data_IF_909515447223
#
_entry.id   IF_909515447223
#
_cell.length_a   1.000
_cell.length_b   1.000
_cell.length_c   1.000
_cell.angle_alpha   90.00
_cell.angle_beta   90.00
_cell.angle_gamma   90.00
#
_symmetry.space_group_name_H-M   'P 1'
#
loop_
_entity.id
_entity.type
_entity.pdbx_description
1 polymer ?
#
# COMPACT_ATOMS: atom_id res chain seq x y z
N UNK A 1 37.30 -47.18 5.52
CA UNK A 1 37.65 -47.43 6.60
C UNK A 1 37.18 -46.23 7.74
N UNK A 2 36.19 -47.01 8.73
CA UNK A 2 35.61 -46.14 9.20
C UNK A 2 36.42 -46.10 11.08
N UNK A 3 36.61 -44.32 11.25
CA UNK A 3 37.03 -44.28 12.39
C UNK A 3 35.87 -43.05 13.86
N UNK A 4 35.47 -43.65 14.33
CA UNK A 4 34.48 -43.09 15.53
C UNK A 4 35.38 -42.29 16.08
N UNK A 5 34.86 -41.39 16.57
CA UNK A 5 35.58 -40.36 17.84
C UNK A 5 33.74 -40.05 18.28
N UNK A 6 33.75 -40.47 19.64
CA UNK A 6 32.95 -40.33 20.82
C UNK A 6 33.32 -39.75 21.83
N UNK A 7 33.36 -38.00 22.02
CA UNK A 7 33.45 -37.12 22.73
C UNK A 7 32.28 -36.70 23.61
N UNK A 8 32.32 -37.10 24.94
CA UNK A 8 31.26 -36.71 25.97
C UNK A 8 32.02 -35.33 26.33
N UNK A 9 31.11 -34.60 26.04
CA UNK A 9 30.80 -33.40 27.03
C UNK A 9 29.92 -32.70 28.26
N UNK A 10 29.47 -33.65 29.18
CA UNK A 10 29.14 -32.96 30.21
C UNK A 10 29.11 -31.39 30.57
N UNK A 11 28.35 -30.83 30.14
CA UNK A 11 28.23 -28.95 30.69
C UNK A 11 27.10 -28.46 31.78
N UNK A 12 27.36 -28.58 33.02
CA UNK A 12 26.47 -28.25 34.04
C UNK A 12 25.78 -26.59 33.93
N UNK A 13 24.01 -27.13 33.38
CA UNK A 13 23.49 -25.97 33.83
C UNK A 13 23.50 -24.69 35.32
N UNK A 14 23.79 -23.63 34.91
CA UNK A 14 23.43 -22.64 36.30
C UNK A 14 22.36 -21.69 35.86
N UNK A 15 21.30 -21.85 36.26
CA UNK A 15 20.03 -21.15 36.18
C UNK A 15 20.57 -20.11 37.01
N UNK A 16 20.53 -18.94 36.81
CA UNK A 16 20.55 -17.69 37.44
C UNK A 16 19.55 -16.50 37.29
N UNK A 17 18.40 -16.68 37.84
CA UNK A 17 17.37 -15.64 37.39
C UNK A 17 17.29 -14.30 38.06
N UNK A 18 17.54 -13.36 37.41
CA UNK A 18 17.18 -12.01 37.83
C UNK A 18 15.83 -11.98 38.61
N UNK A 19 15.74 -11.22 39.52
CA UNK A 19 14.79 -10.83 40.51
C UNK A 19 13.85 -9.67 39.87
N UNK A 20 12.70 -9.40 40.12
CA UNK A 20 11.48 -8.82 39.38
C UNK A 20 11.54 -7.39 40.88
N UNK A 21 11.68 -6.39 40.54
CA UNK A 21 11.23 -5.44 41.23
C UNK A 21 9.72 -5.42 41.50
N UNK A 22 9.20 -5.03 42.63
CA UNK A 22 8.03 -5.23 42.87
C UNK A 22 7.43 -3.85 42.75
N UNK A 23 5.87 -2.55 43.15
CA UNK A 23 6.21 -1.53 42.26
C UNK A 23 5.37 -0.71 43.67
N UNK A 24 6.10 0.81 43.07
CA UNK A 24 5.36 1.67 44.01
C UNK A 24 4.68 2.05 43.64
N UNK A 25 3.50 2.75 44.34
CA UNK A 25 2.28 3.60 44.22
C UNK A 25 2.41 4.99 44.29
N UNK A 26 1.54 5.99 43.61
CA UNK A 26 1.55 7.09 43.49
C UNK A 26 1.23 8.46 44.10
N UNK A 27 1.92 9.82 44.26
CA UNK A 27 1.35 10.73 44.80
C UNK A 27 -0.10 11.63 43.64
N UNK A 28 -0.93 11.88 44.77
CA UNK A 28 -2.13 12.64 44.27
C UNK A 28 -1.78 14.36 43.42
N UNK A 29 -2.88 14.33 42.62
CA UNK A 29 -3.78 15.22 42.22
C UNK A 29 -2.96 16.30 42.58
N UNK A 30 -2.82 16.90 41.19
CA UNK A 30 -3.31 18.33 40.88
C UNK A 30 -4.48 18.98 39.68
N UNK A 31 -5.24 20.07 40.23
CA UNK A 31 -6.05 20.67 39.91
C UNK A 31 -6.06 21.47 39.13
N UNK A 32 -7.07 21.67 37.69
CA UNK A 32 -6.60 22.02 36.40
C UNK A 32 -8.08 23.32 36.63
N UNK A 33 -7.46 24.42 36.34
CA UNK A 33 -8.65 25.78 36.74
C UNK A 33 -9.33 25.51 35.08
N UNK A 34 -11.12 25.98 35.36
CA UNK A 34 -11.82 26.35 34.60
C UNK A 34 -11.49 27.55 33.56
N UNK A 35 -11.66 27.78 32.15
CA UNK A 35 -11.68 28.71 31.75
C UNK A 35 -12.96 29.10 30.95
N UNK A 36 -14.00 29.50 31.13
CA UNK A 36 -14.83 30.29 30.02
C UNK A 36 -14.63 31.37 30.24
N UNK A 37 -14.87 32.19 28.50
CA UNK A 37 -15.00 33.33 27.86
C UNK A 37 -15.62 33.36 26.62
N UNK A 38 -16.88 33.22 26.59
CA UNK A 38 -17.28 34.13 25.28
C UNK A 38 -17.58 35.51 25.20
N UNK A 39 -17.14 36.31 24.61
CA UNK A 39 -17.44 37.59 24.03
C UNK A 39 -17.89 37.79 22.78
N UNK A 40 -18.95 37.54 22.30
CA UNK A 40 -19.49 38.08 21.36
C UNK A 40 -19.58 39.57 21.19
N UNK A 41 -18.79 40.22 20.20
CA UNK A 41 -18.81 41.73 19.98
C UNK A 41 -20.00 42.27 18.56
N UNK A 42 -21.09 43.30 19.15
CA UNK A 42 -22.11 43.42 17.77
C UNK A 42 -20.86 44.49 17.04
N UNK A 43 -21.02 44.90 15.65
CA UNK A 43 -21.68 46.23 14.90
C UNK A 43 -21.95 45.95 13.82
N UNK A 44 -22.56 47.07 13.03
CA UNK A 44 -23.38 46.98 11.78
C UNK A 44 -23.37 47.70 10.52
N UNK A 45 -23.49 47.61 9.96
CA UNK A 45 -23.85 47.74 8.58
C UNK A 45 -22.85 48.24 7.70
N UNK A 46 -22.64 47.91 6.82
CA UNK A 46 -22.60 48.54 5.62
C UNK A 46 -23.30 48.01 4.07
N UNK A 47 -24.04 48.16 3.39
CA UNK A 47 -24.40 47.24 2.32
C UNK A 47 -23.74 47.60 1.06
N UNK A 48 -23.50 45.97 -0.13
CA UNK A 48 -24.22 46.35 -1.26
C UNK A 48 -25.23 45.14 -2.14
N UNK A 49 -26.29 45.62 -3.04
CA UNK A 49 -27.38 44.60 -3.34
C UNK A 49 -26.53 44.51 -4.34
N UNK A 50 -26.15 42.77 -5.00
CA UNK A 50 -26.24 42.30 -5.69
C UNK A 50 -27.26 41.14 -5.95
N UNK A 51 -28.28 40.89 -6.92
CA UNK A 51 -29.54 39.96 -6.67
C UNK A 51 -29.19 38.41 -6.62
N UNK A 52 -29.63 37.55 -5.45
CA UNK A 52 -29.44 36.18 -5.24
C UNK A 52 -30.65 35.63 -5.48
N UNK A 53 -30.79 34.51 -6.74
CA UNK A 53 -31.28 33.57 -6.78
C UNK A 53 -31.66 32.52 -5.81
N UNK A 54 -32.26 32.27 -5.07
CA UNK A 54 -32.44 31.45 -3.37
C UNK A 54 -33.24 30.29 -4.40
N UNK A 55 -32.99 29.34 -4.49
CA UNK A 55 -33.61 27.75 -4.60
C UNK A 55 -33.20 27.19 -3.03
N UNK A 56 -34.50 27.11 -2.84
CA UNK A 56 -34.64 26.27 -1.13
C UNK A 56 -34.32 24.39 -1.52
N UNK A 57 -33.37 24.04 -1.39
CA UNK A 57 -33.06 22.14 -1.40
C UNK A 57 -32.56 22.35 0.52
N UNK A 58 -32.97 21.83 1.44
CA UNK A 58 -32.64 20.92 2.48
C UNK A 58 -31.23 20.18 2.25
N UNK A 59 -30.31 20.69 2.78
CA UNK A 59 -28.65 19.60 2.51
C UNK A 59 -28.98 18.89 3.39
N UNK A 60 -28.87 17.36 3.53
CA UNK A 60 -28.29 16.70 4.12
C UNK A 60 -27.41 16.42 4.08
N UNK A 61 -26.20 16.90 5.16
CA UNK A 61 -25.13 16.27 5.28
C UNK A 61 -24.74 15.36 5.36
N UNK A 62 -24.25 14.45 4.29
CA UNK A 62 -23.07 13.58 3.74
C UNK A 62 -21.47 14.08 3.42
N UNK A 63 -20.76 14.08 3.45
CA UNK A 63 -19.48 14.93 3.00
C UNK A 63 -19.32 14.16 2.05
N UNK A 64 -19.07 13.57 0.71
CA UNK A 64 -18.37 13.03 -0.22
C UNK A 64 -17.07 13.92 -0.26
N UNK A 65 -16.19 13.53 0.70
CA UNK A 65 -15.02 13.80 0.56
C UNK A 65 -14.50 13.32 -0.86
N UNK A 66 -14.39 14.07 -1.91
CA UNK A 66 -13.76 13.42 -3.21
C UNK A 66 -12.73 12.98 -3.35
N UNK A 67 -12.32 11.83 -3.48
CA UNK A 67 -10.55 11.14 -4.01
C UNK A 67 -10.11 12.45 -4.45
N UNK A 68 -8.80 12.43 -4.32
CA UNK A 68 -7.71 13.60 -4.99
C UNK A 68 -7.29 12.49 -5.87
N UNK A 69 -7.64 12.78 -7.11
CA UNK A 69 -7.03 11.90 -8.19
C UNK A 69 -6.57 13.03 -9.01
N UNK A 70 -4.97 12.49 -9.31
CA UNK A 70 -4.54 13.11 -10.27
C UNK A 70 -3.64 12.19 -11.72
N UNK A 71 -3.60 12.61 -12.92
CA UNK A 71 -3.09 12.13 -13.73
C UNK A 71 -1.89 12.43 -14.96
N UNK A 72 -1.06 11.68 -14.64
CA UNK A 72 0.21 11.82 -15.25
C UNK A 72 0.71 11.25 -16.43
N UNK A 73 0.77 11.69 -17.75
CA UNK A 73 0.96 10.83 -18.67
C UNK A 73 2.72 11.92 -19.53
N UNK A 74 3.30 10.57 -19.33
CA UNK A 74 5.01 10.92 -19.96
C UNK A 74 5.39 10.52 -21.18
N UNK A 75 6.09 10.94 -22.34
CA UNK A 75 6.57 11.07 -23.48
C UNK A 75 7.14 9.80 -23.42
N UNK A 76 7.73 8.85 -22.45
CA UNK A 76 8.84 7.44 -22.56
C UNK A 76 8.56 6.68 -21.20
N UNK A 77 8.53 5.39 -21.45
CA UNK A 77 8.96 4.50 -20.19
C UNK A 77 10.01 5.00 -18.87
N UNK A 78 11.33 5.72 -19.75
CA UNK A 78 12.52 6.68 -18.98
C UNK A 78 11.63 7.56 -18.14
N UNK A 79 11.13 8.66 -18.55
CA UNK A 79 10.39 9.92 -17.76
C UNK A 79 9.56 9.22 -17.19
N UNK A 80 9.03 8.32 -17.61
CA UNK A 80 7.95 8.24 -16.57
C UNK A 80 8.71 7.65 -15.04
N UNK A 81 9.45 6.64 -15.40
CA UNK A 81 10.42 5.73 -14.14
C UNK A 81 11.30 7.25 -13.50
N UNK A 82 11.67 8.22 -14.13
CA UNK A 82 12.34 9.02 -13.67
C UNK A 82 11.44 9.61 -12.40
N UNK A 83 9.99 10.06 -12.70
CA UNK A 83 9.04 10.79 -12.24
C UNK A 83 8.79 10.05 -10.87
N UNK A 84 8.17 8.93 -11.26
CA UNK A 84 8.07 7.60 -9.96
C UNK A 84 9.16 7.68 -9.49
N UNK A 85 10.11 7.40 -9.40
CA UNK A 85 11.35 7.03 -8.42
C UNK A 85 11.50 8.55 -7.66
N UNK A 86 11.48 9.68 -7.87
CA UNK A 86 10.96 11.10 -7.35
C UNK A 86 10.01 11.11 -6.09
N UNK A 87 8.48 10.60 -7.34
CA UNK A 87 7.53 10.48 -6.45
C UNK A 87 7.72 9.61 -4.78
N UNK A 88 8.45 8.27 -5.17
CA UNK A 88 8.47 7.52 -4.20
C UNK A 88 9.19 7.57 -2.90
N UNK A 89 10.79 8.73 -3.54
CA UNK A 89 11.42 9.14 -2.61
C UNK A 89 11.12 10.39 -1.77
N UNK A 90 10.42 11.26 -2.46
CA UNK A 90 9.67 11.98 -1.54
C UNK A 90 9.03 11.63 -0.65
N UNK A 91 8.00 10.58 -0.91
CA UNK A 91 7.03 10.26 -0.33
C UNK A 91 7.29 9.42 1.08
N UNK A 92 8.93 8.89 0.62
CA UNK A 92 10.03 7.93 1.94
C UNK A 92 10.26 9.14 2.97
N UNK A 93 10.75 9.79 2.35
CA UNK A 93 11.42 10.85 2.84
C UNK A 93 10.15 12.10 4.19
N UNK A 94 9.01 12.21 3.38
CA UNK A 94 7.73 12.24 4.61
C UNK A 94 7.87 11.50 5.42
N UNK A 95 7.23 10.40 4.76
CA UNK A 95 6.60 9.65 6.14
C UNK A 95 8.14 8.81 7.37
N UNK A 96 9.23 8.67 6.53
CA UNK A 96 10.33 8.58 7.60
C UNK A 96 10.48 9.80 8.99
N UNK A 97 10.02 11.41 8.36
CA UNK A 97 9.94 12.38 9.15
C UNK A 97 8.90 11.80 10.15
N UNK A 98 7.71 11.62 9.60
CA UNK A 98 6.44 11.80 10.22
C UNK A 98 6.19 10.64 11.19
N UNK A 99 6.35 9.65 10.92
CA UNK A 99 6.66 8.20 11.70
C UNK A 99 7.76 7.26 12.01
N UNK A 100 8.56 7.42 11.51
CA UNK A 100 9.97 7.05 11.66
C UNK A 100 10.05 5.68 11.03
N UNK A 101 8.93 5.49 9.48
CA UNK A 101 9.06 4.63 9.10
C UNK A 101 8.18 4.79 8.16
N UNK A 102 8.35 3.81 6.38
CA UNK A 102 7.74 4.13 5.06
C UNK A 102 7.26 2.86 5.02
N UNK A 103 6.11 2.63 4.63
CA UNK A 103 4.94 1.50 4.16
C UNK A 103 4.95 1.27 2.89
N UNK A 104 5.56 0.46 2.05
CA UNK A 104 5.39 0.36 0.53
C UNK A 104 5.17 -1.13 0.21
N UNK A 105 4.12 -1.07 -0.64
CA UNK A 105 3.52 -2.32 -1.32
C UNK A 105 3.54 -2.43 -2.58
N UNK A 106 4.44 -3.92 -3.24
CA UNK A 106 4.70 -3.81 -4.46
C UNK A 106 3.60 -4.43 -5.28
N UNK A 107 3.27 -4.14 -6.60
CA UNK A 107 2.87 -5.30 -7.22
C UNK A 107 3.88 -6.31 -8.28
N UNK A 108 3.64 -7.30 -8.80
CA UNK A 108 4.44 -7.51 -10.27
C UNK A 108 4.50 -7.22 -11.12
N UNK A 109 4.78 -8.14 -12.10
CA UNK A 109 4.79 -7.32 -13.88
C UNK A 109 5.80 -6.03 -13.93
N UNK A 110 5.40 -5.48 -15.06
CA UNK A 110 6.46 -4.79 -15.57
C UNK A 110 6.64 -3.07 -14.79
N UNK A 111 5.93 -2.89 -13.44
CA UNK A 111 5.92 -2.53 -12.11
C UNK A 111 7.20 -2.70 -12.06
N UNK A 112 7.75 -3.53 -11.70
CA UNK A 112 9.07 -3.45 -10.92
C UNK A 112 10.27 -3.14 -12.16
N UNK A 113 10.21 -2.81 -13.21
CA UNK A 113 11.13 -2.10 -14.23
C UNK A 113 10.71 -0.92 -13.94
N UNK A 114 9.78 -0.01 -13.63
CA UNK A 114 9.80 0.84 -13.57
C UNK A 114 10.26 1.19 -12.52
N UNK A 115 11.07 0.61 -11.28
CA UNK A 115 11.43 1.11 -10.24
C UNK A 115 13.09 1.31 -10.62
N UNK A 116 13.62 1.05 -11.48
CA UNK A 116 15.19 1.07 -11.82
C UNK A 116 15.78 1.94 -11.76
N UNK A 117 15.12 3.48 -11.67
CA UNK A 117 16.11 4.61 -11.45
C UNK A 117 15.98 4.85 -9.62
N UNK A 118 15.10 4.25 -9.46
CA UNK A 118 15.22 4.45 -7.18
C UNK A 118 16.07 4.02 -7.05
N UNK A 119 17.02 2.54 -7.45
CA UNK A 119 18.08 2.01 -7.71
C UNK A 119 19.60 2.92 -7.95
N UNK A 120 19.50 3.52 -8.54
CA UNK A 120 20.03 4.90 -9.54
C UNK A 120 20.46 6.10 -8.29
N UNK A 121 21.78 6.61 -9.04
CA UNK A 121 22.16 8.04 -8.08
C UNK A 121 20.86 9.25 -8.37
N UNK A 122 20.70 9.92 -7.48
CA UNK A 122 20.98 10.32 -5.87
C UNK A 122 20.21 9.19 -5.12
N UNK A 123 19.02 8.26 -5.38
CA UNK A 123 18.29 7.93 -4.77
C UNK A 123 18.27 6.75 -4.07
N UNK A 124 19.41 6.10 -4.43
CA UNK A 124 20.29 4.70 -3.84
C UNK A 124 20.69 5.64 -2.41
N UNK A 125 21.48 6.63 -2.56
CA UNK A 125 22.43 7.26 -1.30
C UNK A 125 21.89 8.37 -0.34
N UNK A 126 20.80 8.61 -1.14
CA UNK A 126 19.73 9.90 -0.38
C UNK A 126 18.57 8.97 0.05
N UNK A 127 17.92 7.98 -0.12
CA UNK A 127 16.79 7.12 0.17
C UNK A 127 17.28 6.47 1.56
N UNK A 128 16.47 6.73 3.10
CA UNK A 128 16.23 6.27 4.19
C UNK A 128 16.30 4.70 3.80
N UNK A 129 16.69 3.77 3.17
CA UNK A 129 16.59 2.48 3.25
C UNK A 129 16.12 1.43 4.80
N UNK A 130 16.66 1.94 5.82
CA UNK A 130 16.59 1.53 6.74
C UNK A 130 15.31 1.39 7.32
N UNK A 131 14.60 2.63 7.36
CA UNK A 131 12.75 2.99 7.11
C UNK A 131 11.95 1.95 6.54
N UNK A 132 12.01 1.55 5.22
CA UNK A 132 11.32 0.60 4.22
C UNK A 132 10.97 -0.21 5.14
N UNK A 133 9.58 -0.98 4.95
CA UNK A 133 8.65 -1.80 5.32
C UNK A 133 7.76 -2.25 3.95
N UNK A 134 8.33 -3.44 3.45
CA UNK A 134 7.95 -3.84 1.87
C UNK A 134 7.49 -4.80 1.82
N UNK A 135 6.02 -4.87 1.40
CA UNK A 135 4.98 -5.57 1.27
C UNK A 135 4.83 -5.99 -0.34
N UNK A 136 4.06 -7.22 -0.37
CA UNK A 136 3.30 -7.59 -1.72
C UNK A 136 1.71 -7.16 -1.78
N UNK A 137 0.89 -6.64 -2.88
CA UNK A 137 -0.34 -6.61 -3.29
C UNK A 137 -1.05 -7.78 -3.41
N UNK A 138 0.04 -8.62 -4.72
CA UNK A 138 -0.34 -10.15 -4.50
C UNK A 138 1.27 -11.06 -4.66
N UNK A 139 0.75 -12.40 -4.66
CA UNK A 139 2.02 -13.18 -5.21
C UNK A 139 1.39 -14.46 -5.50
N UNK A 140 2.01 -15.35 -6.22
CA UNK A 140 1.47 -16.35 -6.74
C UNK A 140 1.97 -17.23 -6.00
N UNK A 141 1.13 -18.73 -6.11
CA UNK A 141 1.35 -19.52 -4.65
C UNK A 141 2.58 -20.74 -5.40
N UNK A 142 3.89 -20.26 -5.62
CA UNK A 142 4.53 -20.80 -6.33
C UNK A 142 5.99 -20.48 -5.22
N UNK A 143 7.16 -21.27 -5.11
CA UNK A 143 8.45 -20.97 -4.65
C UNK A 143 8.95 -19.93 -4.84
N UNK A 144 9.78 -18.97 -3.73
CA UNK A 144 10.43 -17.28 -3.84
C UNK A 144 11.15 -17.54 -5.42
N UNK A 145 11.97 -18.41 -5.07
CA UNK A 145 12.62 -18.73 -6.83
C UNK A 145 12.19 -19.18 -8.22
N UNK A 146 11.25 -19.43 -8.10
CA UNK A 146 10.61 -19.53 -9.10
C UNK A 146 9.93 -18.35 -10.59
N UNK A 147 10.78 -18.40 -11.28
CA UNK A 147 10.06 -17.44 -12.36
C UNK A 147 8.70 -16.40 -12.47
N UNK A 148 7.63 -17.36 -11.51
CA UNK A 148 6.48 -16.55 -11.81
C UNK A 148 6.02 -15.92 -10.37
N UNK A 149 7.23 -15.64 -9.51
CA UNK A 149 7.10 -15.42 -8.01
C UNK A 149 7.26 -13.49 -8.26
N UNK A 150 6.31 -12.82 -7.61
CA UNK A 150 6.52 -11.33 -7.93
C UNK A 150 8.12 -10.98 -6.76
N UNK A 151 8.14 -11.75 -5.94
CA UNK A 151 9.42 -12.08 -4.87
C UNK A 151 10.42 -11.46 -5.37
N UNK A 152 10.77 -12.84 -6.21
CA UNK A 152 11.65 -13.00 -7.32
C UNK A 152 11.55 -11.95 -7.40
N UNK A 153 10.96 -11.67 -8.36
CA UNK A 153 10.78 -10.07 -9.82
C UNK A 153 11.21 -8.80 -8.67
N UNK A 154 10.91 -8.59 -8.08
CA UNK A 154 11.38 -7.59 -6.61
C UNK A 154 12.54 -7.65 -6.30
N UNK A 155 13.03 -8.50 -6.17
CA UNK A 155 14.50 -9.36 -5.45
C UNK A 155 15.58 -8.87 -6.67
N UNK A 156 15.11 -9.23 -7.75
CA UNK A 156 16.25 -9.21 -8.84
C UNK A 156 16.05 -7.56 -9.30
N UNK A 157 15.12 -7.39 -9.52
CA UNK A 157 14.77 -5.81 -9.60
C UNK A 157 15.43 -4.65 -9.04
N UNK A 158 15.15 -5.03 -8.08
CA UNK A 158 14.92 -3.89 -7.10
C UNK A 158 15.47 -3.91 -5.14
N UNK A 159 15.30 -5.37 -4.70
CA UNK A 159 15.48 -5.11 -3.17
C UNK A 159 16.93 -6.11 -3.23
N UNK A 160 17.38 -6.76 -4.37
CA UNK A 160 18.73 -7.12 -4.18
C UNK A 160 19.92 -5.69 -4.48
N UNK A 161 19.65 -4.44 -4.95
CA UNK A 161 20.25 -3.48 -4.94
C UNK A 161 20.31 -1.87 -3.88
N UNK A 162 19.27 -2.58 -2.77
CA UNK A 162 19.03 -1.72 -1.78
C UNK A 162 19.32 -2.02 -0.52
N UNK A 163 20.10 -1.16 0.74
CA UNK A 163 20.11 -1.78 1.93
C UNK A 163 19.14 -1.74 2.71
N UNK A 164 17.83 -2.29 2.16
CA UNK A 164 16.64 -2.86 3.30
C UNK A 164 17.12 -3.80 4.09
N UNK A 165 16.48 -3.69 5.37
CA UNK A 165 16.67 -4.68 6.54
C UNK A 165 16.14 -5.95 6.25
N UNK A 166 16.45 -6.99 6.23
CA UNK A 166 15.30 -8.12 5.76
C UNK A 166 14.33 -8.78 6.49
N UNK A 167 14.34 -8.10 7.54
CA UNK A 167 13.71 -8.21 8.88
C UNK A 167 12.29 -7.29 8.34
N UNK A 168 12.88 -6.30 7.48
CA UNK A 168 11.72 -5.52 7.18
C UNK A 168 11.06 -5.84 5.80
N UNK A 169 11.24 -6.78 5.07
CA UNK A 169 10.70 -7.05 4.13
C UNK A 169 9.54 -8.63 4.01
N UNK A 170 7.44 -8.35 4.10
CA UNK A 170 7.24 -9.12 4.59
C UNK A 170 6.75 -9.64 3.11
N UNK A 171 7.38 -10.74 2.59
CA UNK A 171 6.84 -11.81 1.73
C UNK A 171 6.24 -12.84 1.94
N UNK A 172 5.25 -12.84 1.04
CA UNK A 172 4.47 -14.48 0.68
C UNK A 172 4.99 -15.23 1.77
N UNK A 173 4.70 -16.64 2.47
CA UNK A 173 4.72 -17.69 2.54
C UNK A 173 4.56 -18.77 1.77
N UNK A 174 5.51 -18.86 1.19
CA UNK A 174 5.55 -20.47 -0.32
C UNK A 174 5.57 -21.21 0.05
N UNK A 175 5.83 -21.87 1.22
CA UNK A 175 5.92 -23.08 2.11
C UNK A 175 4.52 -23.62 2.55
N UNK A 176 3.02 -22.63 2.51
CA UNK A 176 1.51 -22.80 2.93
C UNK A 176 0.55 -22.82 1.64
N UNK A 177 -0.63 -23.71 1.86
CA UNK A 177 -1.50 -23.73 0.75
C UNK A 177 -1.89 -21.85 -0.04
N UNK A 178 -2.87 -21.76 -0.91
CA UNK A 178 -3.39 -20.19 -0.90
C UNK A 178 -3.98 -19.70 0.28
N UNK A 179 -4.94 -20.74 0.89
CA UNK A 179 -5.53 -20.27 2.00
C UNK A 179 -4.58 -19.66 3.25
N UNK A 180 -3.77 -20.91 3.75
CA UNK A 180 -2.97 -20.77 5.04
C UNK A 180 -2.26 -19.82 4.71
N UNK A 181 -1.75 -19.70 3.62
CA UNK A 181 -0.74 -18.42 2.86
C UNK A 181 -0.99 -16.72 3.24
N UNK A 182 -3.15 -16.95 2.74
CA UNK A 182 -3.48 -15.69 2.76
C UNK A 182 -3.90 -15.33 4.21
N UNK A 183 -4.27 -16.16 5.40
CA UNK A 183 -4.35 -16.11 6.42
C UNK A 183 -3.21 -16.02 7.20
N UNK A 184 -1.72 -16.41 6.90
CA UNK A 184 -0.74 -16.20 7.44
C UNK A 184 -0.30 -14.50 7.11
N UNK A 185 -0.42 -13.77 6.16
CA UNK A 185 -0.25 -13.19 5.73
C UNK A 185 -0.86 -11.98 6.16
N UNK A 186 -2.59 -12.18 6.27
CA UNK A 186 -3.32 -11.16 6.83
C UNK A 186 -2.53 -10.72 8.66
N UNK A 187 -2.43 -12.31 9.02
CA UNK A 187 -2.23 -12.20 10.32
C UNK A 187 -0.88 -11.28 10.54
N UNK A 188 0.04 -11.47 9.86
CA UNK A 188 1.36 -10.63 9.70
C UNK A 188 1.17 -9.02 9.64
N UNK A 189 0.20 -8.69 9.02
CA UNK A 189 -0.35 -7.16 8.86
C UNK A 189 -0.82 -6.86 10.34
N UNK A 190 -1.65 -7.67 10.87
CA UNK A 190 -2.52 -7.59 12.49
C UNK A 190 -1.58 -7.48 13.19
N UNK A 191 -0.07 -8.28 13.45
CA UNK A 191 0.44 -7.82 13.96
C UNK A 191 1.63 -6.57 13.88
N UNK A 192 1.71 -5.92 12.50
CA UNK A 192 2.25 -4.78 12.30
C UNK A 192 1.59 -3.55 12.10
N UNK A 193 0.34 -3.81 12.30
CA UNK A 193 -0.58 -2.89 12.93
C UNK A 193 -0.31 -2.61 14.39
N UNK A 194 -0.77 -3.50 14.88
CA UNK A 194 -0.48 -3.67 16.45
C UNK A 194 0.97 -3.06 17.31
N UNK A 195 1.65 -3.30 16.22
CA UNK A 195 3.30 -3.23 16.70
C UNK A 195 3.50 -1.40 16.43
N UNK A 196 2.30 -0.77 15.71
CA UNK A 196 2.67 0.75 14.84
C UNK A 196 3.20 0.98 14.08
N UNK A 197 3.59 -0.15 13.28
CA UNK A 197 4.54 -0.23 12.21
C UNK A 197 3.61 0.58 10.64
N UNK A 198 2.48 -0.94 10.66
CA UNK A 198 1.46 0.02 9.59
C UNK A 198 0.21 0.86 10.73
N UNK A 199 -0.42 2.00 9.62
CA UNK A 199 -1.06 2.50 10.02
C UNK A 199 -2.67 1.90 9.96
N UNK A 200 -3.66 2.32 10.90
CA UNK A 200 -5.21 1.88 10.41
C UNK A 200 -6.03 3.57 10.00
N UNK A 201 -6.55 3.27 8.96
CA UNK A 201 -7.45 4.28 8.64
C UNK A 201 -8.61 4.47 9.56
N UNK A 202 -8.68 5.82 9.90
CA UNK A 202 -9.66 6.18 10.88
C UNK A 202 -11.12 6.69 10.27
N UNK A 203 -11.06 5.85 8.93
CA UNK A 203 -12.42 5.84 8.10
C UNK A 203 -12.98 4.71 7.83
N UNK A 204 -12.16 3.69 7.06
CA UNK A 204 -12.32 2.84 7.02
C UNK A 204 -11.76 1.23 8.01
N UNK A 205 -11.42 1.93 9.27
CA UNK A 205 -10.53 0.76 9.95
C UNK A 205 -9.74 -0.28 9.52
N UNK A 206 -9.31 -0.18 8.49
CA UNK A 206 -8.17 -1.45 7.29
C UNK A 206 -6.92 -0.89 7.26
N UNK A 207 -5.70 -1.45 7.90
CA UNK A 207 -4.61 -1.09 7.47
C UNK A 207 -4.12 0.04 6.23
N UNK A 208 -3.91 1.21 7.11
CA UNK A 208 -3.66 2.22 5.81
C UNK A 208 -1.74 1.56 5.58
N UNK A 209 -1.30 1.57 4.60
CA UNK A 209 -0.04 1.58 3.53
C UNK A 209 0.29 3.04 3.46
N UNK A 210 1.70 3.56 3.80
CA UNK A 210 1.97 4.68 3.21
C UNK A 210 1.96 4.93 1.71
N UNK A 211 2.35 4.04 0.81
CA UNK A 211 2.26 4.09 -0.76
C UNK A 211 2.16 2.64 -0.84
N UNK A 212 0.74 2.34 -2.10
CA UNK A 212 0.02 1.14 -2.57
C UNK A 212 0.56 1.51 -4.17
N UNK A 213 2.21 0.97 -4.81
CA UNK A 213 2.30 0.58 -6.34
C UNK A 213 1.47 -0.61 -6.61
N UNK A 214 0.51 0.27 -7.44
CA UNK A 214 0.02 -1.11 -8.55
C UNK A 214 0.20 -0.68 -10.03
N UNK A 215 0.32 -1.94 -10.28
CA UNK A 215 0.46 -2.43 -11.89
C UNK A 215 -0.86 -2.38 -12.22
N UNK A 216 -1.36 -2.64 -13.78
CA UNK A 216 -2.35 -3.06 -14.36
C UNK A 216 -2.02 -3.72 -15.57
N UNK A 217 -2.99 -4.85 -15.34
CA UNK A 217 -3.42 -5.92 -16.58
C UNK A 217 -3.80 -5.18 -17.67
N UNK A 218 -3.73 -6.05 -19.20
CA UNK A 218 -4.31 -5.26 -20.12
C UNK A 218 -5.95 -5.79 -20.52
N UNK A 219 -6.32 -6.31 -19.18
CA UNK A 219 -7.83 -6.77 -18.98
C UNK A 219 -8.18 -6.01 -17.60
N UNK A 220 -7.63 -5.32 -17.47
CA UNK A 220 -8.05 -4.22 -15.95
C UNK A 220 -7.56 -4.89 -14.82
N UNK A 221 -7.07 -5.41 -14.49
CA UNK A 221 -7.07 -6.28 -13.61
C UNK A 221 -5.92 -5.78 -12.74
N UNK A 222 -6.50 -5.92 -11.31
CA UNK A 222 -5.16 -5.26 -10.09
C UNK A 222 -4.95 -6.06 -9.10
N UNK A 223 -3.38 -6.36 -8.73
CA UNK A 223 -3.35 -7.13 -8.04
C UNK A 223 -3.76 -8.51 -8.59
N UNK A 224 -4.33 -9.42 -7.70
CA UNK A 224 -5.01 -10.67 -7.97
C UNK A 224 -6.49 -10.49 -7.98
N UNK A 225 -6.83 -9.59 -8.24
CA UNK A 225 -8.78 -9.13 -8.51
C UNK A 225 -9.31 -9.02 -10.27
N UNK A 226 -9.69 -10.16 -10.61
CA UNK A 226 -9.72 -10.55 -11.89
C UNK A 226 -11.42 -9.63 -12.46
N UNK A 227 -11.48 -9.46 -13.45
CA UNK A 227 -13.20 -9.18 -14.16
C UNK A 227 -13.65 -10.21 -13.77
N UNK A 228 -15.10 -10.55 -13.57
CA UNK A 228 -15.97 -11.32 -13.35
C UNK A 228 -15.73 -12.07 -12.06
N UNK A 229 -14.51 -12.20 -11.59
CA UNK A 229 -14.35 -13.05 -10.45
C UNK A 229 -14.83 -12.41 -9.18
N UNK A 230 -15.27 -13.66 -7.92
CA UNK A 230 -16.14 -12.57 -6.81
C UNK A 230 -15.37 -12.37 -5.85
N UNK A 231 -14.10 -12.29 -6.03
CA UNK A 231 -13.42 -11.90 -5.12
C UNK A 231 -13.37 -10.00 -5.12
N UNK A 232 -13.70 -9.38 -5.98
CA UNK A 232 -13.57 -8.37 -6.20
C UNK A 232 -14.91 -7.62 -5.57
N UNK A 233 -15.64 -8.78 -4.76
CA UNK A 233 -17.06 -8.05 -3.98
C UNK A 233 -16.64 -8.30 -2.41
N UNK A 234 -15.48 -8.96 -2.25
CA UNK A 234 -14.97 -9.11 -0.87
C UNK A 234 -14.76 -7.14 0.17
N UNK A 235 -15.52 -7.35 0.89
CA UNK A 235 -15.28 -6.35 1.65
C UNK A 235 -15.17 -5.94 3.09
N UNK A 236 -14.27 -7.46 3.93
CA UNK A 236 -13.70 -7.42 5.29
C UNK A 236 -12.43 -8.31 5.12
N UNK A 237 -12.36 -9.21 4.64
CA UNK A 237 -10.76 -9.57 4.54
C UNK A 237 -9.90 -8.70 4.39
N UNK A 238 -8.72 -8.85 5.05
CA UNK A 238 -7.71 -8.31 4.66
C UNK A 238 -6.65 -8.54 3.18
N UNK A 239 -6.61 -9.98 3.41
CA UNK A 239 -5.96 -10.51 2.44
C UNK A 239 -7.03 -11.99 2.13
N UNK A 240 -6.80 -12.00 0.83
CA UNK A 240 -7.74 -13.22 0.85
C UNK A 240 -6.96 -14.50 -0.64
N UNK A 241 -7.35 -15.48 -1.06
CA UNK A 241 -6.83 -16.34 -2.29
C UNK A 241 -7.82 -16.82 -3.11
N UNK A 242 -7.43 -16.50 -4.45
CA UNK A 242 -7.92 -17.68 -5.39
C UNK A 242 -6.76 -18.91 -5.61
N UNK A 243 -7.76 -19.55 -6.33
CA UNK A 243 -7.28 -20.88 -6.94
C UNK A 243 -7.60 -21.18 -8.47
N UNK A 244 -8.17 -20.27 -9.14
CA UNK A 244 -8.83 -20.31 -10.39
C UNK A 244 -8.15 -19.39 -11.19
N UNK A 245 -7.16 -18.17 -10.76
CA UNK A 245 -7.00 -17.12 -11.63
C UNK A 245 -6.82 -17.47 -13.18
N UNK A 246 -7.40 -16.71 -14.19
CA UNK A 246 -7.95 -16.78 -15.44
C UNK A 246 -6.57 -16.69 -16.13
N UNK A 247 -4.93 -16.51 -15.33
CA UNK A 247 -3.98 -16.48 -15.83
C UNK A 247 -2.92 -17.07 -14.79
N UNK A 248 -2.11 -17.97 -15.82
CA UNK A 248 -1.14 -18.60 -14.86
C UNK A 248 -0.26 -18.10 -14.24
N UNK A 249 0.08 -18.74 -12.76
CA UNK A 249 -0.34 -19.37 -12.17
C UNK A 249 -1.52 -19.44 -11.72
N UNK A 250 -2.51 -20.68 -11.46
CA UNK A 250 -4.34 -20.60 -11.00
C UNK A 250 -3.96 -19.93 -9.48
N UNK A 251 -3.10 -20.51 -8.48
CA UNK A 251 -3.55 -20.01 -7.11
C UNK A 251 -2.49 -18.79 -6.81
N UNK A 252 -3.26 -17.87 -6.40
CA UNK A 252 -2.74 -16.55 -5.92
C UNK A 252 -3.49 -16.12 -4.67
N UNK A 253 -2.38 -15.07 -3.66
CA UNK A 253 -2.49 -14.76 -2.70
C UNK A 253 -3.33 -12.63 -3.56
N UNK A 254 -3.86 -11.99 -2.62
CA UNK A 254 -4.08 -10.54 -2.51
C UNK A 254 -4.55 -10.10 -1.89
N UNK A 255 -4.02 -8.96 -1.67
CA UNK A 255 -4.79 -8.10 -0.84
C UNK A 255 -6.00 -7.65 -1.61
N UNK A 256 -7.28 -7.58 -0.47
CA UNK A 256 -8.55 -6.93 -0.95
C UNK A 256 -8.61 -5.39 -1.48
N UNK A 257 -9.68 -5.30 -2.32
CA UNK A 257 -10.02 -3.58 -2.13
C UNK A 257 -10.21 -3.31 -0.95
N UNK A 258 -10.79 -3.62 0.00
CA UNK A 258 -10.92 -2.81 1.29
C UNK A 258 -9.40 -2.19 1.97
N UNK A 259 -7.95 -3.10 1.62
CA UNK A 259 -7.01 -2.54 1.92
C UNK A 259 -6.71 -1.77 1.03
N UNK A 260 -6.65 -1.73 -0.24
CA UNK A 260 -5.89 -1.15 -1.42
C UNK A 260 -6.49 -0.28 -1.17
N UNK A 261 -7.44 0.34 -1.10
CA UNK A 261 -8.44 1.69 -1.06
C UNK A 261 -7.94 2.26 0.37
N UNK A 262 -7.96 1.72 1.68
CA UNK A 262 -7.35 2.03 3.11
C UNK A 262 -5.92 3.06 2.49
N UNK A 263 -5.00 2.84 1.55
CA UNK A 263 -4.12 3.23 1.23
C UNK A 263 -4.13 4.62 1.39
N UNK A 264 -2.72 5.65 2.21
CA UNK A 264 -2.51 7.06 2.12
C UNK A 264 -2.32 7.50 0.85
N UNK A 265 -1.41 6.78 0.27
CA UNK A 265 -1.40 6.80 -1.59
C UNK A 265 -1.22 6.11 -2.64
N UNK A 266 -1.88 5.85 -3.43
CA UNK A 266 -2.05 4.67 -4.61
C UNK A 266 -1.63 5.20 -5.59
N UNK A 267 -0.47 4.62 -6.24
CA UNK A 267 0.26 5.41 -7.80
C UNK A 267 0.23 3.78 -8.20
N UNK A 268 -0.82 4.09 -9.57
CA UNK A 268 -1.28 3.13 -10.57
C UNK A 268 -0.13 3.08 -11.76
N UNK A 269 0.38 2.24 -12.17
CA UNK A 269 1.93 2.58 -13.27
C UNK A 269 1.53 1.49 -14.58
N UNK A 270 1.37 2.30 -15.14
CA UNK A 270 0.96 1.39 -16.48
C UNK A 270 1.52 1.86 -17.57
N UNK A 271 2.49 1.21 -18.35
CA UNK A 271 3.49 1.77 -19.75
C UNK A 271 3.23 0.24 -20.74
N UNK A 272 3.56 0.82 -22.02
CA UNK A 272 3.42 0.23 -22.41
C UNK A 272 1.27 0.21 -23.24
N UNK A 273 1.63 0.11 -24.99
CA UNK A 273 0.13 0.05 -25.62
C UNK A 273 -0.93 -0.90 -25.62
N UNK A 274 -0.32 -2.03 -24.43
CA UNK A 274 -1.07 -3.32 -24.10
C UNK A 274 -2.18 -2.53 -23.15
N UNK A 275 -1.78 -1.50 -22.45
CA UNK A 275 -2.55 -1.02 -21.28
C UNK A 275 -3.46 -0.20 -21.44
N UNK A 276 -3.72 0.52 -23.00
CA UNK A 276 -4.34 1.38 -23.61
C UNK A 276 -5.74 1.28 -23.66
N UNK A 277 -6.04 0.15 -24.26
CA UNK A 277 -7.95 -0.42 -23.88
C UNK A 277 -8.48 0.18 -22.00
N UNK A 278 -7.64 -0.62 -21.27
CA UNK A 278 -8.56 -0.58 -19.57
C UNK A 278 -7.92 1.04 -19.26
N UNK A 279 -7.01 1.73 -19.21
CA UNK A 279 -6.76 2.91 -19.50
C UNK A 279 -7.78 3.76 -20.34
N UNK A 280 -7.98 3.10 -20.89
CA UNK A 280 -9.26 4.54 -21.74
C UNK A 280 -11.00 4.16 -21.22
N UNK A 281 -10.80 2.58 -20.65
CA UNK A 281 -12.27 2.30 -19.92
C UNK A 281 -11.69 3.16 -18.72
N UNK A 282 -10.89 3.26 -18.21
CA UNK A 282 -11.37 3.68 -16.19
C UNK A 282 -11.15 5.22 -16.43
N UNK A 283 -10.35 6.08 -17.26
CA UNK A 283 -10.22 7.52 -17.38
C UNK A 283 -10.49 7.97 -18.41
N UNK A 284 -11.61 7.32 -19.94
CA UNK A 284 -11.85 8.16 -20.83
C UNK A 284 -13.72 8.49 -20.30
N UNK A 285 -14.03 9.24 -21.33
CA UNK A 285 -15.86 9.15 -21.14
C UNK A 285 -16.78 8.10 -21.54
N UNK A 286 -16.50 7.15 -22.01
CA UNK A 286 -17.17 6.29 -22.76
C UNK A 286 -17.99 5.48 -21.11
N UNK A 287 -19.30 5.07 -21.63
CA UNK A 287 -19.98 4.14 -20.94
C UNK A 287 -19.68 2.73 -21.53
N UNK A 288 -18.43 2.16 -20.84
CA UNK A 288 -18.06 0.51 -20.85
C UNK A 288 -19.11 -0.15 -20.17
N UNK A 289 -19.54 -1.08 -20.23
CA UNK A 289 -20.83 -1.82 -20.13
C UNK A 289 -20.09 -2.64 -19.24
N UNK A 290 -19.08 -3.41 -18.66
CA UNK A 290 -18.57 -4.03 -17.25
C UNK A 290 -17.57 -3.17 -16.62
N UNK A 291 -17.67 -2.95 -15.19
CA UNK A 291 -16.52 -2.37 -14.76
C UNK A 291 -15.66 -3.29 -14.56
N UNK A 292 -14.48 -2.49 -14.58
CA UNK A 292 -13.40 -3.14 -14.53
C UNK A 292 -12.73 -3.09 -12.70
N UNK A 293 -11.89 -4.34 -12.37
CA UNK A 293 -11.24 -3.91 -11.32
C UNK A 293 -10.12 -2.83 -11.01
N UNK A 294 -9.66 -2.11 -11.88
CA UNK A 294 -8.76 -1.03 -11.88
C UNK A 294 -9.65 0.26 -11.70
N UNK A 295 -11.17 0.41 -12.16
CA UNK A 295 -12.23 0.88 -11.98
C UNK A 295 -12.70 1.18 -10.04
N UNK A 296 -12.13 0.30 -9.93
CA UNK A 296 -12.88 -0.06 -7.82
C UNK A 296 -11.62 0.03 -7.26
N UNK A 297 -10.37 0.76 -7.57
CA UNK A 297 -8.99 1.14 -6.95
C UNK A 297 -9.40 2.53 -7.21
N UNK A 298 -10.29 3.07 -5.95
CA UNK A 298 -11.03 3.93 -5.14
C UNK A 298 -10.67 4.52 -3.78
N UNK A 299 -9.56 5.23 -3.28
CA UNK A 299 -9.17 5.81 -2.34
C UNK A 299 -9.75 6.16 -1.19
N UNK A 300 -10.79 5.17 -0.18
CA UNK A 300 -11.45 6.09 0.95
C UNK A 300 -11.29 7.61 1.39
N UNK A 301 -9.68 7.67 1.77
CA UNK A 301 -8.93 8.91 1.73
C UNK A 301 -7.45 9.11 1.12
N UNK A 302 -7.28 9.90 0.90
CA UNK A 302 -5.77 9.93 0.48
C UNK A 302 -5.93 10.44 -1.54
N UNK A 303 -5.16 9.65 -1.94
CA UNK A 303 -4.29 10.18 -3.05
C UNK A 303 -4.17 9.17 -4.41
N UNK A 304 -5.02 8.93 -4.90
CA UNK A 304 -4.30 8.20 -6.28
C UNK A 304 -3.87 8.80 -7.43
N UNK A 305 -2.79 8.30 -7.93
CA UNK A 305 -1.73 8.77 -8.76
C UNK A 305 -1.77 8.05 -9.88
N UNK A 306 -1.98 8.06 -11.02
CA UNK A 306 -1.93 7.38 -12.74
C UNK A 306 -0.48 8.09 -12.78
N UNK A 307 0.47 7.05 -13.12
CA UNK A 307 1.71 7.20 -14.36
C UNK A 307 1.43 6.35 -15.08
N UNK A 308 1.21 7.13 -16.34
CA UNK A 308 1.04 6.63 -17.84
C UNK A 308 2.23 7.15 -18.67
N UNK A 309 2.75 5.89 -19.25
CA UNK A 309 3.30 6.57 -20.74
C UNK A 309 2.39 6.76 -21.65
N UNK A 310 3.08 7.28 -22.90
CA UNK A 310 2.31 8.01 -23.93
C UNK A 310 1.38 6.97 -24.50
N UNK A 311 2.10 5.88 -24.72
CA UNK A 311 1.49 4.48 -25.73
C UNK A 311 0.34 4.02 -24.86
N UNK A 312 0.52 3.89 -23.24
CA UNK A 312 -0.93 3.48 -22.12
C UNK A 312 -1.71 4.73 -22.23
N UNK A 313 -1.41 6.03 -22.63
CA UNK A 313 -2.20 6.80 -23.11
C UNK A 313 -2.90 7.00 -24.26
N UNK A 314 -2.81 6.38 -24.96
CA UNK A 314 -3.15 5.88 -26.64
C UNK A 314 -4.52 6.54 -26.82
N UNK A 315 -5.50 6.67 -25.96
CA UNK A 315 -6.87 6.26 -26.27
C UNK A 315 -7.58 7.08 -25.15
N UNK A 316 -6.99 8.00 -24.52
CA UNK A 316 -7.49 8.88 -24.48
C UNK A 316 -7.85 9.76 -24.82
#
# INVERSE_FOLDING_TARGET
MASSFTGSLSASLRTLSPRLPSPSQPPTSYTLPNHPNKRRIYLIAAGNRSTLFRSKTKASTAANMATAQNVQVFDSEEALSMSLAKYIADLSEKFAKQKDSFTVVLSGGSLIKSLRKLVEAPYVDSVIWSKWHVFWADERVVPKNHPDSNYLLAYDGFLSKVPIPSGNVYAINDALSAEAAADDYETCVKHLVHNGIVSVSEVSGFPKFDLMLLGMGPDGHVASLFPGHPLVQEKTKWASFIKDSPKPPPERITFTFPVINSSANIALVAAGAGKADPVRATLGNGEDSEVLPVQMVSPDEGMLTWFLDKDAASKL
#
